data_IF_395604227798
#
_entry.id   IF_395604227798
#
_cell.length_a   1.000
_cell.length_b   1.000
_cell.length_c   1.000
_cell.angle_alpha   90.00
_cell.angle_beta   90.00
_cell.angle_gamma   90.00
#
_symmetry.space_group_name_H-M   'P 1'
#
loop_
_entity.id
_entity.type
_entity.pdbx_description
1 polymer ?
#
# COMPACT_ATOMS: atom_id res chain seq x y z
N UNK A 1 8.22 31.87 1.55
CA UNK A 1 9.82 31.54 0.66
C UNK A 1 10.08 33.26 0.82
N UNK A 2 11.73 33.19 0.80
CA UNK A 2 11.99 34.43 1.01
C UNK A 2 12.23 34.69 -1.02
N UNK A 3 12.46 33.37 -1.35
CA UNK A 3 12.94 33.39 -2.75
C UNK A 3 11.62 33.50 -3.83
N UNK A 4 10.62 32.73 -3.38
CA UNK A 4 8.95 33.21 -3.68
C UNK A 4 8.85 34.41 -4.02
N UNK A 5 8.81 35.08 -3.10
CA UNK A 5 8.67 36.63 -2.87
C UNK A 5 9.37 37.38 -3.80
N UNK A 6 10.71 37.11 -3.92
CA UNK A 6 11.60 38.10 -4.73
C UNK A 6 11.14 37.89 -6.22
N UNK A 7 11.01 36.74 -6.71
CA UNK A 7 10.53 36.37 -8.00
C UNK A 7 8.94 36.74 -8.30
N UNK A 8 8.10 36.91 -7.20
CA UNK A 8 7.11 37.13 -7.49
C UNK A 8 6.29 38.69 -7.47
N UNK A 9 7.23 39.59 -6.49
CA UNK A 9 7.24 40.76 -6.21
C UNK A 9 8.80 41.91 -7.16
N UNK A 10 9.76 41.60 -7.00
CA UNK A 10 10.84 41.89 -7.50
C UNK A 10 11.27 41.65 -8.81
N UNK A 11 10.49 40.88 -9.47
CA UNK A 11 10.97 39.99 -10.93
C UNK A 11 11.81 40.08 -11.19
N UNK A 12 13.08 39.64 -10.27
CA UNK A 12 14.82 39.12 -9.98
C UNK A 12 14.88 37.43 -9.91
N UNK A 13 15.11 37.13 -10.72
CA UNK A 13 15.49 35.50 -10.75
C UNK A 13 17.03 35.47 -10.28
N UNK A 14 17.59 36.98 -10.74
CA UNK A 14 19.40 36.47 -9.75
C UNK A 14 19.08 36.70 -8.24
N UNK A 15 17.88 37.50 -7.87
CA UNK A 15 18.32 37.64 -6.64
C UNK A 15 17.83 36.23 -5.42
N UNK A 16 16.78 36.29 -6.80
CA UNK A 16 16.28 34.52 -6.19
C UNK A 16 17.39 33.42 -6.17
N UNK A 17 18.32 33.31 -7.22
CA UNK A 17 19.04 32.62 -7.71
C UNK A 17 19.87 32.47 -6.19
N UNK A 18 20.49 33.73 -5.87
CA UNK A 18 21.85 34.43 -5.10
C UNK A 18 21.13 33.32 -3.43
N UNK A 19 19.25 33.44 -3.26
CA UNK A 19 18.89 33.01 -1.72
C UNK A 19 19.16 31.72 -2.13
N UNK A 20 18.71 30.86 -3.27
CA UNK A 20 19.03 29.50 -3.11
C UNK A 20 20.30 29.21 -3.15
N UNK A 21 21.40 29.41 -3.99
CA UNK A 21 22.61 29.19 -3.67
C UNK A 21 23.39 29.78 -2.40
N UNK A 22 22.97 30.46 -1.53
CA UNK A 22 23.46 30.69 -0.03
C UNK A 22 23.07 29.79 0.51
N UNK A 23 21.17 29.39 0.57
CA UNK A 23 20.38 28.45 0.85
C UNK A 23 21.68 27.07 0.81
N UNK A 24 22.21 26.32 -0.35
CA UNK A 24 22.40 25.12 0.10
C UNK A 24 23.92 25.06 -0.21
N UNK A 25 24.73 25.99 0.59
CA UNK A 25 25.97 26.45 1.46
C UNK A 25 25.64 25.95 3.01
N UNK A 26 24.26 26.03 3.33
CA UNK A 26 24.29 25.52 4.71
C UNK A 26 23.29 24.54 4.84
N UNK A 27 23.07 23.37 3.21
CA UNK A 27 21.86 22.53 3.42
C UNK A 27 21.86 22.09 2.17
N UNK A 28 23.35 21.40 2.43
CA UNK A 28 24.10 20.97 1.09
C UNK A 28 23.27 19.45 0.22
N UNK A 29 22.51 19.10 1.44
CA UNK A 29 22.12 17.80 0.76
C UNK A 29 20.43 17.98 1.50
N UNK A 30 19.76 19.37 1.21
CA UNK A 30 18.15 19.31 1.10
C UNK A 30 17.56 18.79 -0.26
N UNK A 31 16.88 18.01 -0.63
CA UNK A 31 15.71 17.50 -1.49
C UNK A 31 15.02 18.87 -1.70
N UNK A 32 14.33 19.37 -0.56
CA UNK A 32 13.63 20.47 -0.92
C UNK A 32 14.03 21.61 -1.07
N UNK A 33 14.73 22.19 -0.89
CA UNK A 33 16.05 23.23 -1.25
C UNK A 33 16.10 23.15 -2.90
N UNK A 34 16.78 22.05 -3.61
CA UNK A 34 17.37 21.84 -4.81
C UNK A 34 15.51 21.65 -5.74
N UNK A 35 14.85 20.90 -5.55
CA UNK A 35 13.16 20.61 -6.04
C UNK A 35 12.68 22.45 -6.11
N UNK A 36 12.84 23.36 -5.19
CA UNK A 36 12.30 24.63 -4.91
C UNK A 36 13.28 25.02 -6.34
N UNK A 37 14.72 25.43 -6.20
CA UNK A 37 15.96 26.28 -6.78
C UNK A 37 15.60 25.49 -7.86
N UNK A 38 15.47 24.31 -8.82
CA UNK A 38 14.79 23.80 -9.67
C UNK A 38 13.96 24.10 -10.83
N UNK A 39 12.76 24.29 -9.85
CA UNK A 39 11.48 25.04 -10.45
C UNK A 39 11.48 26.12 -10.75
N UNK A 40 12.39 26.92 -9.93
CA UNK A 40 12.38 28.37 -10.09
C UNK A 40 13.05 28.61 -11.63
N UNK A 41 14.22 28.10 -12.15
CA UNK A 41 14.70 27.96 -12.83
C UNK A 41 14.00 27.93 -14.06
N UNK A 42 13.12 26.71 -14.17
CA UNK A 42 12.08 26.57 -15.08
C UNK A 42 11.17 27.55 -15.60
N UNK A 43 10.49 28.00 -14.05
CA UNK A 43 9.43 29.26 -13.97
C UNK A 43 10.45 30.65 -14.94
N UNK A 44 11.36 30.61 -14.50
CA UNK A 44 12.13 32.15 -15.36
C UNK A 44 12.26 31.79 -16.73
N UNK A 45 12.76 30.44 -16.70
CA UNK A 45 12.80 30.21 -18.80
C UNK A 45 11.01 30.35 -19.47
N UNK A 46 10.39 29.61 -18.67
CA UNK A 46 9.19 29.97 -19.30
C UNK A 46 8.44 31.22 -19.57
N UNK A 47 8.67 32.20 -18.07
CA UNK A 47 8.61 33.46 -18.09
C UNK A 47 9.28 34.53 -19.34
N UNK A 48 10.58 34.30 -20.02
CA UNK A 48 11.43 34.31 -20.99
C UNK A 48 10.95 34.23 -22.11
N UNK A 49 10.46 33.09 -22.29
CA UNK A 49 9.53 32.59 -23.33
C UNK A 49 8.17 33.00 -23.43
N UNK A 50 7.66 33.63 -22.98
CA UNK A 50 6.19 34.03 -22.78
C UNK A 50 6.54 35.31 -23.42
N UNK A 51 7.33 36.12 -22.82
CA UNK A 51 7.95 37.92 -23.47
C UNK A 51 8.32 37.48 -24.46
N UNK A 52 9.30 36.77 -24.69
CA UNK A 52 9.69 36.56 -26.15
C UNK A 52 8.62 36.62 -27.59
N UNK A 53 7.91 35.83 -27.34
CA UNK A 53 6.45 35.12 -28.07
C UNK A 53 5.49 36.83 -28.17
N UNK A 54 5.32 37.41 -26.99
CA UNK A 54 4.30 38.32 -26.82
C UNK A 54 5.41 39.43 -27.87
N UNK A 55 6.49 39.71 -27.81
CA UNK A 55 6.88 40.63 -28.45
C UNK A 55 6.92 40.41 -29.69
N UNK A 56 7.38 38.81 -30.10
CA UNK A 56 7.08 38.64 -31.53
C UNK A 56 6.23 39.05 -32.36
N UNK A 57 4.83 38.65 -31.54
CA UNK A 57 3.87 38.52 -32.16
C UNK A 57 3.27 40.28 -32.08
N UNK A 58 4.29 41.54 -31.63
CA UNK A 58 3.96 43.02 -31.41
C UNK A 58 4.63 43.74 -32.38
N UNK A 59 5.30 42.30 -33.33
CA UNK A 59 6.13 42.84 -34.51
C UNK A 59 7.43 44.14 -33.73
N UNK A 60 7.70 43.74 -32.46
CA UNK A 60 8.79 44.59 -32.03
C UNK A 60 10.12 44.32 -32.83
N UNK A 61 11.10 44.95 -32.61
CA UNK A 61 12.32 44.88 -33.06
C UNK A 61 12.74 43.88 -32.11
N UNK A 62 13.61 43.27 -33.04
CA UNK A 62 14.13 41.82 -31.46
C UNK A 62 15.81 42.49 -31.37
N UNK A 63 16.10 43.41 -32.06
CA UNK A 63 17.51 44.04 -31.91
C UNK A 63 17.98 44.35 -30.50
N UNK A 64 18.68 43.44 -29.86
CA UNK A 64 19.25 43.60 -28.19
C UNK A 64 17.82 43.32 -27.32
N UNK A 65 17.25 42.39 -27.48
CA UNK A 65 16.21 41.99 -26.42
C UNK A 65 17.71 40.71 -26.08
N UNK A 66 18.43 41.05 -25.42
CA UNK A 66 19.65 39.42 -24.80
C UNK A 66 19.04 38.20 -24.60
N UNK A 67 17.95 37.78 -24.86
CA UNK A 67 17.39 36.76 -24.22
C UNK A 67 18.09 35.12 -24.88
N UNK A 68 19.60 35.28 -23.75
CA UNK A 68 20.53 33.91 -23.88
C UNK A 68 19.37 32.53 -24.72
N UNK A 69 19.17 32.24 -25.53
CA UNK A 69 18.80 30.83 -26.18
C UNK A 69 18.86 30.03 -24.77
N UNK A 70 20.23 29.73 -24.06
CA UNK A 70 20.52 28.34 -23.47
C UNK A 70 19.69 29.02 -22.20
N UNK A 71 19.19 29.68 -21.62
CA UNK A 71 18.05 30.22 -21.08
C UNK A 71 16.38 29.63 -21.19
N UNK A 72 16.49 30.32 -22.72
CA UNK A 72 15.24 29.57 -22.84
C UNK A 72 15.66 28.18 -23.11
N UNK A 73 16.13 27.48 -23.44
CA UNK A 73 16.25 25.77 -23.38
C UNK A 73 15.78 25.45 -21.83
N UNK A 74 16.17 26.33 -20.65
CA UNK A 74 16.31 25.43 -19.35
C UNK A 74 17.82 25.10 -18.91
N UNK A 75 18.93 25.29 -19.50
CA UNK A 75 20.22 25.31 -19.22
C UNK A 75 20.84 25.16 -17.96
N UNK A 76 20.28 26.27 -17.26
CA UNK A 76 20.51 26.73 -16.17
C UNK A 76 19.95 25.59 -14.97
N UNK A 77 18.20 24.92 -15.42
CA UNK A 77 17.90 24.17 -14.48
C UNK A 77 18.14 22.87 -14.75
N UNK A 78 19.36 22.71 -16.16
CA UNK A 78 20.27 21.64 -16.33
C UNK A 78 21.72 21.41 -15.35
N UNK A 79 21.95 22.58 -15.14
CA UNK A 79 23.18 23.01 -14.07
C UNK A 79 22.99 22.61 -12.54
N UNK A 80 21.49 22.76 -12.61
CA UNK A 80 21.09 22.44 -11.12
C UNK A 80 20.71 21.31 -10.54
N UNK A 81 20.33 20.48 -11.81
CA UNK A 81 19.85 19.25 -11.51
C UNK A 81 21.28 18.45 -11.99
N UNK A 82 22.25 18.60 -12.38
CA UNK A 82 23.62 17.93 -12.48
C UNK A 82 24.35 18.04 -11.07
N UNK A 83 24.18 19.30 -10.42
CA UNK A 83 24.57 19.70 -9.17
C UNK A 83 23.97 18.90 -8.22
N UNK A 84 22.93 18.96 -8.41
CA UNK A 84 21.71 18.26 -7.31
C UNK A 84 21.81 16.98 -6.81
N UNK A 85 22.10 15.71 -8.26
CA UNK A 85 22.48 14.46 -8.67
C UNK A 85 23.81 13.98 -8.03
N UNK A 86 24.60 14.94 -7.80
CA UNK A 86 26.07 14.67 -7.03
C UNK A 86 25.76 14.70 -5.62
N UNK A 87 24.53 15.69 -5.07
CA UNK A 87 24.85 16.34 -3.87
C UNK A 87 23.71 14.87 -3.02
N UNK A 88 22.77 14.46 -3.48
CA UNK A 88 21.78 13.52 -3.29
C UNK A 88 21.48 12.34 -4.29
N UNK A 89 21.92 11.32 -3.25
CA UNK A 89 21.68 10.14 -4.56
C UNK A 89 19.89 9.22 -4.06
N UNK A 90 19.34 9.06 -4.93
CA UNK A 90 18.30 8.30 -5.18
C UNK A 90 17.51 8.23 -5.83
N UNK A 91 16.69 7.15 -6.35
CA UNK A 91 15.61 7.28 -8.13
C UNK A 91 15.00 8.38 -7.70
N UNK A 92 14.13 8.34 -6.52
CA UNK A 92 13.35 8.77 -5.64
C UNK A 92 13.47 10.63 -6.16
N UNK A 93 14.50 10.84 -5.93
CA UNK A 93 15.14 12.23 -5.93
C UNK A 93 14.83 12.73 -7.66
N UNK A 94 15.40 11.98 -8.08
CA UNK A 94 15.11 12.02 -9.74
C UNK A 94 13.94 11.75 -10.73
N UNK A 95 13.31 11.22 -9.86
CA UNK A 95 11.28 11.62 -9.93
C UNK A 95 10.97 12.67 -9.93
N UNK A 96 11.04 13.14 -8.75
CA UNK A 96 10.77 14.58 -8.15
C UNK A 96 11.39 14.99 -8.90
N UNK A 97 12.68 15.05 -9.92
CA UNK A 97 13.00 16.55 -10.64
C UNK A 97 12.10 16.68 -11.91
N UNK A 98 11.98 15.08 -12.24
CA UNK A 98 11.62 14.65 -13.69
C UNK A 98 9.73 14.81 -13.61
N UNK A 99 9.12 14.93 -12.21
CA UNK A 99 7.75 15.46 -12.58
C UNK A 99 7.96 17.11 -12.44
N UNK A 100 8.66 17.83 -11.38
CA UNK A 100 8.97 19.49 -11.88
C UNK A 100 8.89 19.54 -13.93
N UNK A 101 9.82 18.57 -14.26
CA UNK A 101 9.80 19.33 -15.43
C UNK A 101 9.14 18.92 -16.49
N UNK A 102 8.17 17.77 -16.02
CA UNK A 102 6.93 17.61 -17.00
C UNK A 102 6.03 18.69 -17.01
N UNK A 103 6.11 19.82 -15.63
CA UNK A 103 4.99 20.64 -16.35
C UNK A 103 5.03 21.41 -16.87
N UNK A 104 6.24 21.73 -17.88
CA UNK A 104 7.08 22.52 -18.66
C UNK A 104 7.09 21.68 -20.16
N UNK A 105 6.55 22.15 -20.91
CA UNK A 105 6.59 21.61 -22.28
C UNK A 105 7.82 21.67 -23.23
N UNK A 106 8.73 22.47 -23.06
CA UNK A 106 9.61 22.73 -23.84
C UNK A 106 11.46 21.88 -22.78
N UNK A 107 11.07 21.03 -21.91
CA UNK A 107 12.34 20.41 -20.84
C UNK A 107 12.27 19.34 -21.66
N UNK A 108 11.41 18.73 -22.79
CA UNK A 108 11.49 17.22 -23.08
C UNK A 108 13.18 16.47 -23.15
N UNK A 109 14.08 17.51 -23.60
CA UNK A 109 15.66 17.20 -23.64
C UNK A 109 16.15 16.78 -22.32
N UNK A 110 15.71 17.85 -21.40
CA UNK A 110 16.13 17.64 -19.68
C UNK A 110 15.14 16.45 -19.69
N UNK A 111 14.35 16.05 -19.81
CA UNK A 111 13.83 14.74 -19.01
C UNK A 111 14.36 13.87 -20.01
N UNK A 112 14.56 13.32 -21.20
CA UNK A 112 15.23 12.70 -21.83
C UNK A 112 16.60 12.15 -20.64
N UNK A 113 17.38 13.30 -20.56
CA UNK A 113 18.59 13.66 -19.82
C UNK A 113 18.37 12.32 -18.53
N UNK A 114 17.40 13.02 -17.63
CA UNK A 114 17.01 12.66 -16.13
C UNK A 114 16.51 11.34 -16.39
N UNK A 115 15.64 10.49 -17.34
CA UNK A 115 15.58 9.25 -18.07
C UNK A 115 16.66 8.39 -17.92
N UNK A 116 17.76 8.88 -19.15
CA UNK A 116 19.23 7.98 -19.03
C UNK A 116 20.01 7.84 -18.06
N UNK A 117 20.19 8.79 -17.15
CA UNK A 117 20.60 8.97 -15.54
C UNK A 117 20.37 8.00 -14.84
N UNK A 118 18.57 7.80 -14.55
CA UNK A 118 17.87 7.27 -14.21
C UNK A 118 18.12 5.58 -14.41
N UNK A 119 17.89 5.18 -15.46
CA UNK A 119 18.32 3.86 -15.91
C UNK A 119 19.92 3.23 -15.78
N UNK A 120 20.74 4.49 -15.93
CA UNK A 120 22.66 4.22 -15.82
C UNK A 120 22.67 4.01 -14.25
N UNK A 121 22.19 4.93 -13.65
CA UNK A 121 22.89 5.29 -12.32
C UNK A 121 21.80 4.66 -10.62
N UNK A 122 20.49 3.73 -11.73
CA UNK A 122 19.48 3.68 -10.51
C UNK A 122 19.00 2.36 -11.06
N UNK A 123 19.33 1.60 -12.29
CA UNK A 123 18.54 0.21 -12.41
C UNK A 123 18.36 -0.86 -11.42
N UNK A 124 19.19 -0.59 -10.29
CA UNK A 124 18.83 -1.84 -9.50
C UNK A 124 17.33 -1.13 -8.63
N UNK A 125 17.01 -0.12 -8.17
CA UNK A 125 15.97 0.58 -7.63
C UNK A 125 14.84 0.30 -8.14
N UNK A 126 14.07 -0.18 -7.27
CA UNK A 126 12.70 -0.52 -7.69
C UNK A 126 11.85 0.53 -7.79
N UNK A 127 12.17 1.78 -7.23
CA UNK A 127 11.07 2.77 -7.48
C UNK A 127 11.48 3.40 -9.64
N UNK A 128 12.67 2.94 -9.80
CA UNK A 128 13.12 3.47 -11.21
C UNK A 128 12.18 2.70 -12.24
N UNK A 129 12.09 1.44 -11.86
CA UNK A 129 11.47 0.24 -12.76
C UNK A 129 9.59 0.77 -13.03
N UNK A 130 9.21 1.18 -11.84
CA UNK A 130 7.84 1.78 -11.06
C UNK A 130 7.25 2.53 -11.81
N UNK A 131 8.41 3.63 -11.62
CA UNK A 131 7.91 4.67 -12.87
C UNK A 131 8.27 4.46 -13.98
N UNK A 132 9.05 3.67 -14.78
CA UNK A 132 9.00 3.23 -16.38
C UNK A 132 7.79 2.59 -16.89
N UNK A 133 7.05 1.64 -15.95
CA UNK A 133 5.76 0.49 -15.83
C UNK A 133 4.89 1.83 -16.25
N UNK A 134 5.18 2.83 -15.20
CA UNK A 134 3.86 3.46 -14.75
C UNK A 134 3.84 5.00 -16.15
N UNK A 135 4.86 5.22 -17.09
CA UNK A 135 4.94 5.88 -18.43
C UNK A 135 4.37 5.05 -19.69
N UNK A 136 4.42 3.64 -19.35
CA UNK A 136 3.90 2.84 -20.19
C UNK A 136 2.16 3.29 -20.53
N UNK A 137 2.20 3.58 -18.91
CA UNK A 137 0.00 3.57 -19.13
C UNK A 137 0.04 4.97 -19.62
N UNK A 138 0.54 5.95 -19.01
CA UNK A 138 0.73 7.74 -19.39
C UNK A 138 0.77 7.79 -21.16
N UNK A 139 1.60 7.00 -21.99
CA UNK A 139 1.83 7.19 -23.10
C UNK A 139 0.65 7.31 -23.90
N UNK A 140 0.88 8.26 -24.58
CA UNK A 140 -0.53 8.67 -25.93
C UNK A 140 -0.99 7.52 -26.57
N UNK A 141 -2.63 8.15 -26.62
CA UNK A 141 -3.19 7.05 -27.59
C UNK A 141 -2.92 6.98 -28.97
N UNK A 142 -2.91 5.76 -29.75
CA UNK A 142 -2.60 5.65 -30.50
C UNK A 142 -3.50 6.55 -31.68
N UNK A 143 -2.97 7.02 -33.06
CA UNK A 143 -3.49 8.35 -33.75
C UNK A 143 -5.17 7.66 -34.07
N UNK A 144 -5.15 6.69 -34.44
CA UNK A 144 -6.58 5.73 -34.38
C UNK A 144 -7.38 6.34 -33.53
N UNK A 145 -6.90 6.40 -32.32
CA UNK A 145 -8.26 6.42 -30.98
C UNK A 145 -9.26 7.66 -30.94
N UNK A 146 -8.55 8.99 -31.85
CA UNK A 146 -9.55 10.25 -31.31
C UNK A 146 -11.25 9.82 -32.26
N UNK A 147 -11.46 8.94 -33.18
CA UNK A 147 -12.58 8.60 -33.22
C UNK A 147 -13.26 7.36 -32.99
N UNK A 148 -12.50 6.29 -31.92
CA UNK A 148 -12.44 4.91 -31.18
C UNK A 148 -13.55 5.08 -31.19
N UNK A 149 -14.79 3.69 -30.68
CA UNK A 149 -15.70 3.12 -30.41
C UNK A 149 -14.98 2.56 -28.61
N UNK A 150 -16.27 2.51 -28.07
CA UNK A 150 -15.74 2.28 -26.65
C UNK A 150 -15.08 1.09 -26.06
N UNK A 151 -14.98 -0.21 -27.05
CA UNK A 151 -14.74 -1.63 -27.68
C UNK A 151 -13.21 -1.21 -27.97
N UNK A 152 -12.79 -0.46 -28.68
CA UNK A 152 -11.42 -0.11 -28.78
C UNK A 152 -10.55 1.56 -27.99
N UNK A 153 -10.95 1.88 -27.00
CA UNK A 153 -10.40 2.25 -26.03
C UNK A 153 -10.30 1.36 -24.87
N UNK A 154 -11.47 0.16 -25.01
CA UNK A 154 -10.33 -0.53 -23.76
C UNK A 154 -9.31 -1.75 -24.33
N UNK A 155 -9.62 -2.14 -25.40
CA UNK A 155 -8.48 -2.70 -26.11
C UNK A 155 -6.99 -2.27 -26.18
N UNK A 156 -6.79 -0.63 -25.98
CA UNK A 156 -5.62 0.01 -26.19
C UNK A 156 -5.35 0.25 -24.32
N UNK A 157 -6.17 0.60 -23.73
CA UNK A 157 -5.78 0.30 -22.18
C UNK A 157 -5.51 -1.37 -21.92
N UNK A 158 -5.95 -2.37 -22.32
CA UNK A 158 -5.57 -3.50 -22.07
C UNK A 158 -4.01 -3.69 -22.66
N UNK A 159 -3.14 -3.13 -23.87
CA UNK A 159 -2.47 -3.54 -24.31
C UNK A 159 -1.11 -2.62 -23.62
N UNK A 160 -1.72 -1.36 -23.12
CA UNK A 160 -1.46 -0.41 -22.19
C UNK A 160 -0.73 -1.26 -21.04
N UNK A 161 -1.50 -1.67 -20.25
CA UNK A 161 -1.62 -2.42 -19.22
C UNK A 161 -0.69 -3.83 -19.15
N UNK A 162 -0.85 -4.35 -20.67
CA UNK A 162 0.45 -5.35 -20.75
C UNK A 162 1.65 -4.96 -21.13
N UNK A 163 1.99 -4.01 -21.72
CA UNK A 163 3.69 -3.16 -21.27
C UNK A 163 3.64 -3.16 -19.98
N UNK A 164 2.95 -1.97 -19.64
CA UNK A 164 3.52 -1.90 -18.12
C UNK A 164 3.61 -3.15 -17.22
N UNK A 165 2.68 -4.41 -17.19
CA UNK A 165 3.09 -5.32 -16.47
C UNK A 165 4.17 -6.56 -17.01
N UNK A 166 4.58 -5.99 -18.39
CA UNK A 166 6.09 -6.70 -19.03
C UNK A 166 7.41 -5.86 -18.21
N UNK A 167 7.26 -4.52 -18.10
CA UNK A 167 8.34 -3.97 -17.81
C UNK A 167 8.61 -4.23 -15.99
N UNK A 168 7.25 -4.56 -14.86
CA UNK A 168 7.56 -5.23 -14.22
C UNK A 168 8.19 -6.51 -13.85
N UNK A 169 7.99 -7.58 -14.76
CA UNK A 169 8.18 -9.01 -15.25
C UNK A 169 9.13 -9.12 -15.28
N UNK A 170 9.79 -7.70 -15.92
CA UNK A 170 11.37 -8.14 -16.61
C UNK A 170 12.24 -7.80 -15.37
N UNK A 171 11.75 -6.42 -14.91
CA UNK A 171 11.91 -6.03 -13.47
C UNK A 171 12.36 -7.48 -12.44
N UNK A 172 11.52 -8.22 -12.51
CA UNK A 172 11.72 -9.30 -11.73
C UNK A 172 12.44 -10.35 -11.39
N UNK A 173 12.72 -10.33 -12.82
CA UNK A 173 14.12 -11.12 -13.50
C UNK A 173 15.37 -11.14 -12.89
N UNK A 174 15.68 -9.29 -12.76
CA UNK A 174 16.60 -8.77 -12.67
C UNK A 174 16.78 -8.51 -10.98
N UNK A 175 15.61 -8.28 -10.33
CA UNK A 175 15.39 -7.56 -9.35
C UNK A 175 14.13 -8.22 -8.59
N UNK A 176 14.50 -9.77 -8.18
CA UNK A 176 13.35 -10.57 -7.19
C UNK A 176 13.39 -10.24 -5.84
N UNK A 177 12.95 -8.72 -5.37
CA UNK A 177 13.07 -8.45 -4.13
C UNK A 177 11.86 -7.95 -3.83
N UNK A 178 11.26 -7.78 -2.34
CA UNK A 178 10.16 -7.58 -1.63
C UNK A 178 9.72 -6.52 -1.96
N UNK A 179 10.68 -5.16 -2.17
CA UNK A 179 9.81 -3.92 -3.03
C UNK A 179 9.46 -3.94 -3.94
N UNK A 180 10.34 -5.13 -4.74
CA UNK A 180 9.71 -4.83 -6.52
C UNK A 180 8.47 -5.23 -6.45
N UNK A 181 7.95 -6.50 -5.69
CA UNK A 181 6.67 -6.79 -5.87
C UNK A 181 5.49 -6.40 -5.15
N UNK A 182 6.10 -5.36 -3.86
CA UNK A 182 5.18 -4.69 -3.36
C UNK A 182 4.54 -3.90 -5.01
N UNK A 183 5.87 -3.09 -5.21
CA UNK A 183 4.96 -2.26 -6.18
C UNK A 183 4.32 -2.90 -7.16
N UNK A 184 4.84 -3.62 -7.94
CA UNK A 184 3.57 -4.28 -8.54
C UNK A 184 2.61 -4.80 -8.16
N UNK A 185 2.27 -5.30 -7.50
CA UNK A 185 1.24 -5.43 -6.54
C UNK A 185 0.44 -4.86 -6.82
N UNK A 186 0.71 -3.46 -6.17
CA UNK A 186 0.12 -2.23 -5.72
C UNK A 186 -0.25 -1.28 -6.75
N UNK A 187 0.71 -1.60 -8.37
CA UNK A 187 0.18 -1.18 -9.60
C UNK A 187 -0.93 -2.00 -10.14
N UNK A 188 -0.84 -2.82 -10.00
CA UNK A 188 -2.01 -4.13 -10.37
C UNK A 188 -3.64 -4.28 -9.80
N UNK A 189 -3.01 -3.79 -8.49
CA UNK A 189 -4.58 -3.34 -7.43
C UNK A 189 -4.85 -1.53 -8.25
N UNK A 190 -4.29 -0.95 -7.97
CA UNK A 190 -4.90 0.40 -8.72
C UNK A 190 -5.54 0.32 -9.94
N UNK A 191 -4.97 -0.51 -10.55
CA UNK A 191 -5.39 -0.83 -12.07
C UNK A 191 -7.08 -1.86 -12.26
N UNK A 192 -7.09 -3.06 -10.98
CA UNK A 192 -8.42 -3.70 -10.70
C UNK A 192 -9.50 -2.54 -10.22
N UNK A 193 -8.89 -1.72 -9.32
CA UNK A 193 -9.89 -1.04 -8.27
C UNK A 193 -10.89 0.07 -9.45
N UNK A 194 -10.14 0.26 -11.04
CA UNK A 194 -10.59 1.67 -11.59
C UNK A 194 -12.07 0.64 -11.94
N UNK A 195 -12.61 1.69 -11.94
CA UNK A 195 -14.52 1.46 -13.12
C UNK A 195 -14.15 1.01 -14.42
N UNK A 196 -14.92 0.08 -14.93
CA UNK A 196 -14.68 -0.17 -16.60
C UNK A 196 -16.01 -0.49 -16.87
N UNK A 197 -16.76 -0.73 -17.90
CA UNK A 197 -17.87 -1.30 -18.42
C UNK A 197 -17.35 -2.06 -19.55
N UNK A 198 -16.09 -2.78 -19.71
CA UNK A 198 -15.92 -3.62 -20.25
C UNK A 198 -15.50 -4.48 -19.62
N UNK A 199 -16.23 -5.63 -19.41
CA UNK A 199 -15.79 -7.00 -18.86
C UNK A 199 -14.78 -7.68 -18.91
N UNK A 200 -14.65 -8.18 -20.32
CA UNK A 200 -13.49 -8.71 -20.53
C UNK A 200 -11.97 -7.67 -19.36
N UNK A 201 -11.92 -6.53 -19.55
CA UNK A 201 -11.04 -5.57 -19.04
C UNK A 201 -10.99 -5.71 -17.51
N UNK A 202 -12.02 -6.20 -17.07
CA UNK A 202 -12.39 -6.06 -15.53
C UNK A 202 -12.08 -7.69 -15.14
N UNK A 203 -12.30 -8.97 -16.06
CA UNK A 203 -11.22 -9.91 -16.18
C UNK A 203 -10.01 -10.10 -16.17
N UNK A 204 -9.75 -9.79 -16.81
CA UNK A 204 -8.06 -9.24 -17.37
C UNK A 204 -7.35 -8.87 -15.89
N UNK A 205 -7.73 -7.71 -15.51
CA UNK A 205 -7.35 -6.59 -14.35
C UNK A 205 -7.28 -7.56 -13.21
N UNK A 206 -8.17 -8.73 -12.95
CA UNK A 206 -8.39 -10.00 -11.55
C UNK A 206 -7.19 -10.75 -11.97
N UNK A 207 -7.30 -11.54 -12.93
CA UNK A 207 -6.33 -12.41 -13.37
C UNK A 207 -5.03 -11.98 -13.21
N UNK A 208 -4.43 -10.73 -13.74
CA UNK A 208 -3.12 -10.13 -13.58
C UNK A 208 -3.32 -9.97 -12.22
N UNK A 209 -3.95 -9.20 -11.32
CA UNK A 209 -3.50 -9.11 -10.03
C UNK A 209 -3.73 -10.43 -9.15
N UNK A 210 -4.03 -11.47 -9.13
CA UNK A 210 -4.28 -12.60 -8.48
C UNK A 210 -2.94 -13.72 -8.90
N UNK A 211 -3.08 -13.26 -10.05
CA UNK A 211 -1.29 -13.75 -10.52
C UNK A 211 -0.36 -13.01 -9.99
N UNK A 212 0.14 -11.91 -9.76
CA UNK A 212 0.89 -11.67 -9.08
C UNK A 212 1.17 -12.01 -7.51
N UNK A 213 0.06 -11.92 -7.31
CA UNK A 213 -0.07 -12.77 -5.73
C UNK A 213 0.33 -13.77 -5.69
N UNK A 214 0.28 -15.17 -6.54
CA UNK A 214 0.31 -16.15 -6.96
C UNK A 214 1.99 -16.01 -6.46
N UNK A 215 2.51 -15.37 -7.83
CA UNK A 215 4.02 -15.65 -8.16
C UNK A 215 4.81 -14.54 -7.02
N UNK A 216 4.45 -13.54 -6.59
CA UNK A 216 4.93 -13.08 -5.37
C UNK A 216 5.27 -13.97 -4.02
N UNK A 217 3.92 -14.75 -3.65
CA UNK A 217 4.04 -16.01 -2.48
C UNK A 217 4.95 -17.16 -3.37
N UNK A 218 5.41 -17.60 -4.36
CA UNK A 218 5.87 -17.94 -5.16
C UNK A 218 7.51 -18.02 -4.97
N UNK A 219 7.65 -16.85 -4.99
CA UNK A 219 8.65 -16.12 -5.08
C UNK A 219 9.70 -15.82 -3.62
N UNK A 220 8.33 -16.26 -2.56
CA UNK A 220 8.83 -16.09 -0.99
C UNK A 220 8.95 -14.23 -0.70
N UNK A 221 7.79 -13.52 -1.45
CA UNK A 221 8.52 -12.23 -1.54
C UNK A 221 7.27 -11.19 -1.00
N UNK A 222 6.22 -12.38 -0.84
CA UNK A 222 4.66 -11.08 -0.11
C UNK A 222 4.77 -11.13 1.12
N UNK A 223 4.49 -9.84 1.89
CA UNK A 223 4.51 -9.34 2.91
C UNK A 223 2.84 -9.76 3.65
N UNK A 224 3.05 -9.66 5.19
CA UNK A 224 1.98 -10.01 5.86
C UNK A 224 0.80 -9.08 5.19
N UNK A 225 0.50 -8.03 5.13
CA UNK A 225 -0.21 -6.92 4.76
C UNK A 225 -0.83 -6.95 3.27
N UNK A 226 0.34 -8.00 2.55
CA UNK A 226 -0.26 -8.20 1.12
C UNK A 226 -0.88 -9.38 1.30
N UNK A 227 -1.08 -10.57 1.44
CA UNK A 227 -1.79 -11.61 2.12
C UNK A 227 -3.35 -11.45 2.70
N UNK A 228 -3.11 -10.21 3.47
CA UNK A 228 -4.34 -9.80 4.21
C UNK A 228 -5.07 -9.07 3.42
N UNK A 229 -4.74 -7.90 2.53
CA UNK A 229 -5.17 -7.08 0.92
C UNK A 229 -5.90 -8.66 0.06
N UNK A 230 -4.93 -9.53 -0.61
CA UNK A 230 -5.42 -10.73 -0.93
C UNK A 230 -6.60 -11.58 -0.54
N UNK A 231 -6.68 -11.82 0.97
CA UNK A 231 -7.42 -12.63 1.29
C UNK A 231 -8.92 -11.92 1.33
N UNK A 232 -8.88 -10.22 1.61
CA UNK A 232 -9.93 -9.47 1.71
C UNK A 232 -10.30 -9.32 0.21
N UNK A 233 -10.14 -9.38 -0.96
CA UNK A 233 -10.11 -9.11 -2.25
C UNK A 233 -10.87 -10.72 -2.44
N UNK A 234 -10.17 -11.40 -2.64
CA UNK A 234 -10.83 -12.71 -2.51
C UNK A 234 -12.11 -13.10 -1.96
N UNK A 235 -12.35 -12.25 -0.78
CA UNK A 235 -13.82 -12.58 0.08
C UNK A 235 -14.52 -11.90 -0.43
N UNK A 236 -14.46 -10.77 -1.30
CA UNK A 236 -15.25 -10.01 -1.67
C UNK A 236 -15.88 -10.63 -3.18
N UNK A 237 -15.31 -11.32 -3.56
CA UNK A 237 -15.49 -11.94 -4.74
C UNK A 237 -16.43 -13.83 -4.82
N UNK A 238 -16.41 -14.28 -3.26
CA UNK A 238 -16.61 -15.31 -2.75
C UNK A 238 -16.49 -16.48 -3.00
N UNK A 239 -14.87 -16.67 -3.76
CA UNK A 239 -14.06 -17.98 -4.27
C UNK A 239 -13.44 -18.39 -2.99
N UNK A 240 -14.01 -19.49 -2.42
CA UNK A 240 -14.20 -20.43 -1.19
C UNK A 240 -13.01 -20.72 -1.21
N UNK A 241 -12.11 -21.58 -2.11
CA UNK A 241 -11.58 -22.75 -2.14
C UNK A 241 -9.72 -21.66 -2.20
N UNK A 242 -10.08 -20.45 -3.32
CA UNK A 242 -8.85 -20.01 -3.19
C UNK A 242 -9.02 -19.00 -2.07
N UNK A 243 -9.69 -18.40 -1.27
CA UNK A 243 -9.42 -18.09 0.20
C UNK A 243 -9.04 -18.74 1.31
N UNK A 244 -9.81 -20.07 0.93
CA UNK A 244 -8.83 -21.51 2.09
C UNK A 244 -7.49 -21.70 1.77
N UNK A 245 -6.96 -21.40 0.21
CA UNK A 245 -5.60 -21.84 -0.19
C UNK A 245 -4.69 -20.28 -0.01
N UNK A 246 -5.40 -19.01 -0.06
CA UNK A 246 -4.45 -17.88 0.30
C UNK A 246 -4.22 -18.08 1.83
N UNK A 247 -5.01 -18.49 2.63
CA UNK A 247 -4.78 -18.49 4.38
C UNK A 247 -4.44 -19.02 4.84
N UNK A 248 -4.36 -20.31 4.05
CA UNK A 248 -2.81 -21.45 4.02
C UNK A 248 -1.81 -21.23 3.99
N UNK A 249 -1.32 -20.37 2.49
CA UNK A 249 -0.25 -19.99 2.48
C UNK A 249 0.17 -18.64 3.35
N UNK A 250 -0.62 -17.91 3.62
CA UNK A 250 -0.14 -16.72 4.75
C UNK A 250 0.54 -17.26 6.26
N UNK A 251 -0.79 -18.73 6.53
CA UNK A 251 -0.13 -18.64 7.51
C UNK A 251 1.04 -20.35 7.77
N UNK A 252 1.48 -20.65 6.36
CA UNK A 252 2.93 -21.70 6.53
C UNK A 252 4.01 -20.39 6.36
N UNK A 253 4.12 -19.43 6.03
CA UNK A 253 4.93 -18.32 5.55
C UNK A 253 5.19 -17.81 6.69
N UNK A 254 3.71 -16.99 7.50
CA UNK A 254 4.61 -16.27 8.67
C UNK A 254 3.24 -17.21 9.86
N UNK A 255 4.05 -18.20 10.09
CA UNK A 255 3.70 -19.33 11.15
C UNK A 255 3.47 -18.94 12.82
N UNK A 256 4.37 -17.82 13.16
CA UNK A 256 4.25 -17.17 14.20
C UNK A 256 3.88 -15.70 14.47
N UNK A 257 3.07 -15.60 12.95
CA UNK A 257 1.89 -13.99 12.94
C UNK A 257 0.39 -14.53 13.58
N UNK A 258 0.37 -13.85 14.85
CA UNK A 258 -1.12 -14.01 15.46
C UNK A 258 -2.52 -13.43 14.55
N UNK A 259 -1.95 -12.40 14.35
CA UNK A 259 -2.71 -11.82 13.25
C UNK A 259 -3.31 -12.41 11.98
N UNK A 260 -2.30 -13.40 11.10
CA UNK A 260 -2.60 -14.16 9.78
C UNK A 260 -3.67 -15.39 10.44
N UNK A 261 -3.27 -15.96 11.81
CA UNK A 261 -3.64 -16.99 12.26
C UNK A 261 -5.42 -16.28 12.73
N UNK A 262 -5.64 -15.37 13.43
CA UNK A 262 -7.21 -14.92 13.93
C UNK A 262 -7.43 -14.30 12.24
N UNK A 263 -7.13 -14.39 11.12
CA UNK A 263 -8.01 -13.89 10.19
C UNK A 263 -8.40 -15.14 9.39
N UNK A 264 -6.97 -16.16 9.32
CA UNK A 264 -7.82 -17.26 8.89
C UNK A 264 -8.69 -17.82 9.39
N UNK A 265 -8.55 -17.84 10.91
CA UNK A 265 -9.72 -18.95 11.81
C UNK A 265 -11.42 -18.05 11.85
N UNK A 266 -11.13 -16.68 11.30
CA UNK A 266 -13.09 -15.53 11.23
C UNK A 266 -12.87 -15.86 9.90
N UNK A 267 -11.61 -15.65 8.95
CA UNK A 267 -12.51 -16.40 7.30
C UNK A 267 -13.13 -17.39 7.57
N UNK A 268 -12.58 -18.93 7.73
CA UNK A 268 -13.03 -20.01 7.83
C UNK A 268 -14.38 -20.04 8.72
N UNK A 269 -14.54 -19.35 9.82
CA UNK A 269 -15.57 -19.18 10.19
C UNK A 269 -17.16 -18.50 9.65
N UNK A 270 -16.40 -17.36 8.93
CA UNK A 270 -17.51 -16.55 7.81
C UNK A 270 -17.55 -17.70 6.82
N UNK A 271 -17.37 -18.55 6.46
CA UNK A 271 -17.64 -19.19 5.34
C UNK A 271 -18.20 -20.70 5.51
N UNK A 272 -17.88 -20.99 7.47
CA UNK A 272 -18.93 -22.34 7.26
C UNK A 272 -18.04 -23.40 7.01
N UNK A 273 -16.88 -23.34 7.03
CA UNK A 273 -16.58 -24.33 6.46
C UNK A 273 -15.64 -26.12 7.30
N UNK A 274 -15.79 -26.86 7.58
CA UNK A 274 -16.07 -28.40 8.37
C UNK A 274 -14.58 -28.31 8.68
N UNK A 275 -13.32 -28.41 7.75
CA UNK A 275 -12.03 -28.62 8.31
C UNK A 275 -11.34 -27.44 9.68
N UNK A 276 -12.36 -26.64 10.38
CA UNK A 276 -11.75 -25.60 11.24
C UNK A 276 -11.31 -25.93 12.23
N UNK A 277 -11.98 -27.59 12.93
CA UNK A 277 -11.15 -28.16 14.05
C UNK A 277 -9.82 -28.43 13.73
N UNK A 278 -9.30 -28.95 12.19
CA UNK A 278 -7.95 -29.24 11.97
C UNK A 278 -7.13 -27.86 12.04
N UNK A 279 -7.69 -26.64 11.58
CA UNK A 279 -6.82 -25.91 11.47
C UNK A 279 -6.48 -24.82 12.79
N UNK A 280 -7.60 -25.66 14.24
CA UNK A 280 -7.10 -24.84 15.61
C UNK A 280 -5.94 -26.14 16.18
N UNK A 281 -5.98 -27.43 15.88
CA UNK A 281 -4.77 -28.11 16.32
C UNK A 281 -3.49 -27.64 15.24
N UNK A 282 -3.51 -27.35 14.37
CA UNK A 282 -2.41 -26.75 13.38
C UNK A 282 -1.77 -25.87 14.17
N UNK A 283 -2.75 -24.38 14.48
CA UNK A 283 -2.45 -23.60 14.81
C UNK A 283 -1.92 -23.48 16.47
N UNK A 284 -2.44 -24.14 17.31
CA UNK A 284 -1.95 -24.53 18.79
C UNK A 284 -0.60 -24.77 18.61
N UNK A 285 0.07 -25.64 17.79
CA UNK A 285 1.35 -26.12 17.48
C UNK A 285 2.32 -24.66 17.29
N UNK A 286 1.96 -23.61 17.08
CA UNK A 286 2.87 -22.81 16.51
C UNK A 286 2.93 -22.10 17.93
N UNK A 287 1.97 -22.00 18.66
CA UNK A 287 2.28 -20.43 19.56
C UNK A 287 2.08 -21.42 20.95
N UNK A 288 2.47 -20.65 21.57
CA UNK A 288 2.76 -21.07 23.09
C UNK A 288 1.38 -20.80 23.96
N UNK A 289 1.51 -21.18 25.06
CA UNK A 289 0.51 -21.11 25.86
C UNK A 289 0.01 -19.44 26.05
N UNK A 290 1.37 -18.74 26.68
CA UNK A 290 1.06 -17.19 26.89
C UNK A 290 0.40 -16.37 25.77
N UNK A 291 0.33 -17.17 24.61
CA UNK A 291 -0.18 -16.58 23.45
C UNK A 291 -0.96 -16.90 22.48
N UNK A 292 -1.12 -18.02 23.11
CA UNK A 292 -2.69 -18.56 22.51
C UNK A 292 -3.79 -18.21 23.03
N UNK A 293 -4.58 -17.21 23.67
CA UNK A 293 -5.46 -16.46 24.29
C UNK A 293 -6.37 -16.22 23.35
N UNK A 294 -5.96 -15.44 22.47
CA UNK A 294 -6.48 -15.45 20.91
C UNK A 294 -7.77 -17.04 20.14
N UNK A 295 -6.19 -17.80 20.51
CA UNK A 295 -6.80 -19.09 19.45
C UNK A 295 -8.26 -20.01 20.63
N UNK A 296 -7.98 -19.30 22.01
CA UNK A 296 -9.18 -20.26 22.55
C UNK A 296 -10.38 -19.31 22.49
N UNK A 297 -10.09 -18.06 22.38
CA UNK A 297 -11.98 -16.99 21.87
C UNK A 297 -12.01 -17.80 20.80
N UNK A 298 -11.57 -17.47 19.70
CA UNK A 298 -12.40 -17.96 18.12
C UNK A 298 -12.69 -19.51 18.51
N UNK A 299 -11.92 -20.51 19.65
CA UNK A 299 -12.24 -21.60 19.25
C UNK A 299 -13.60 -21.83 20.00
N UNK A 300 -14.04 -21.15 20.87
CA UNK A 300 -14.99 -21.19 22.24
C UNK A 300 -16.37 -20.58 20.77
N UNK A 301 -15.71 -18.85 20.44
CA UNK A 301 -16.70 -18.41 19.32
C UNK A 301 -17.65 -19.50 18.36
N UNK A 302 -16.35 -20.40 17.58
CA UNK A 302 -16.36 -21.34 16.77
C UNK A 302 -17.82 -22.57 17.41
N UNK A 303 -17.67 -22.61 18.71
CA UNK A 303 -17.94 -23.63 19.61
C UNK A 303 -19.53 -23.43 19.44
N UNK A 304 -19.65 -22.18 19.84
CA UNK A 304 -21.36 -21.11 20.39
C UNK A 304 -21.97 -20.98 18.52
N UNK A 305 -21.04 -21.21 17.75
CA UNK A 305 -21.75 -21.04 16.66
C UNK A 305 -22.00 -22.48 15.83
N UNK A 306 -21.17 -23.34 16.10
CA UNK A 306 -21.28 -24.60 14.96
C UNK A 306 -21.95 -25.84 16.16
N UNK A 307 -21.14 -26.20 17.29
CA UNK A 307 -21.50 -27.14 18.34
C UNK A 307 -22.69 -26.60 19.10
N UNK A 308 -23.10 -27.92 20.04
CA UNK A 308 -24.11 -27.90 20.83
C UNK A 308 -23.78 -27.29 22.23
N UNK A 309 -24.65 -27.12 23.27
CA UNK A 309 -24.37 -26.08 24.23
C UNK A 309 -23.34 -26.87 24.95
N UNK A 310 -23.75 -28.88 25.56
CA UNK A 310 -23.04 -29.32 25.81
C UNK A 310 -21.23 -29.48 25.48
N UNK A 311 -20.98 -29.58 24.32
CA UNK A 311 -19.25 -29.37 23.65
C UNK A 311 -19.03 -27.71 23.74
N UNK A 312 -19.58 -26.69 23.67
CA UNK A 312 -19.07 -25.55 23.89
C UNK A 312 -19.22 -25.58 25.55
N UNK A 313 -19.97 -26.19 26.64
CA UNK A 313 -19.76 -25.77 27.78
C UNK A 313 -18.24 -26.66 28.40
N UNK A 314 -18.80 -27.83 27.99
CA UNK A 314 -17.02 -28.89 28.09
C UNK A 314 -15.81 -28.10 27.32
N UNK A 315 -15.93 -27.42 26.59
CA UNK A 315 -14.80 -26.41 25.75
C UNK A 315 -14.49 -25.29 26.70
N UNK A 316 -15.29 -24.83 26.62
CA UNK A 316 -15.39 -23.17 28.17
C UNK A 316 -14.50 -23.68 29.68
N UNK A 317 -14.88 -25.14 29.89
CA UNK A 317 -14.35 -25.95 31.22
C UNK A 317 -12.66 -26.13 30.73
N UNK A 318 -12.40 -26.67 30.10
CA UNK A 318 -10.86 -27.18 29.39
C UNK A 318 -10.34 -25.92 29.05
N UNK A 319 -10.54 -24.91 28.66
CA UNK A 319 -9.81 -23.42 28.49
C UNK A 319 -9.71 -22.95 29.72
N UNK A 320 -10.57 -22.81 31.18
CA UNK A 320 -10.62 -22.31 32.34
C UNK A 320 -9.30 -23.03 32.80
N UNK A 321 -9.17 -24.15 32.89
CA UNK A 321 -7.94 -25.02 33.81
C UNK A 321 -6.74 -25.20 33.08
N UNK A 322 -6.57 -24.36 31.75
CA UNK A 322 -5.34 -24.07 31.01
C UNK A 322 -4.58 -23.16 31.74
N UNK A 323 -3.13 -23.77 32.67
CA UNK A 323 -2.14 -23.07 33.50
C UNK A 323 -1.97 -21.27 33.28
N UNK A 324 -1.78 -20.88 31.94
CA UNK A 324 -1.65 -19.66 31.01
C UNK A 324 -2.85 -18.63 31.97
N UNK A 325 -2.24 -17.44 33.06
CA UNK A 325 -3.40 -16.85 33.17
C UNK A 325 -4.32 -16.21 32.46
N UNK A 326 -3.59 -15.82 31.55
CA UNK A 326 -4.45 -14.46 30.37
C UNK A 326 -5.39 -15.18 29.51
N UNK A 327 -5.53 -16.76 29.39
CA UNK A 327 -6.46 -17.49 29.23
C UNK A 327 -7.19 -18.23 29.78
N UNK A 328 -7.00 -18.37 30.92
CA UNK A 328 -7.96 -18.59 32.09
C UNK A 328 -8.92 -17.90 32.42
N UNK A 329 -8.40 -16.30 32.77
CA UNK A 329 -9.20 -15.24 33.12
C UNK A 329 -10.28 -14.72 31.75
N UNK A 330 -9.98 -14.71 30.38
CA UNK A 330 -10.41 -14.18 29.26
C UNK A 330 -11.72 -15.16 29.36
N UNK A 331 -11.14 -16.57 29.16
CA UNK A 331 -12.33 -17.36 29.21
C UNK A 331 -13.46 -17.69 30.67
N UNK A 332 -13.36 -17.18 31.69
CA UNK A 332 -14.02 -17.23 32.97
C UNK A 332 -15.14 -16.13 32.36
N UNK A 333 -14.64 -14.75 32.19
CA UNK A 333 -15.56 -13.99 31.69
C UNK A 333 -16.31 -14.47 30.32
N UNK A 334 -15.93 -14.62 29.12
CA UNK A 334 -16.70 -15.28 28.25
C UNK A 334 -17.67 -16.07 28.46
N UNK A 335 -17.53 -17.37 29.37
CA UNK A 335 -18.01 -18.31 29.63
C UNK A 335 -19.57 -17.97 30.81
N UNK A 336 -19.13 -16.91 31.65
CA UNK A 336 -20.21 -16.10 32.18
C UNK A 336 -21.21 -15.55 31.66
N UNK A 337 -20.49 -14.76 30.76
CA UNK A 337 -21.61 -14.32 29.71
C UNK A 337 -21.84 -15.08 28.65
N UNK A 338 -21.40 -16.05 28.34
CA UNK A 338 -22.23 -17.71 27.42
C UNK A 338 -23.54 -18.08 28.16
N UNK A 339 -23.39 -18.39 29.59
CA UNK A 339 -23.77 -18.89 30.73
C UNK A 339 -25.36 -18.31 31.29
N UNK A 340 -25.07 -16.98 30.51
CA UNK A 340 -26.34 -15.60 30.71
C UNK A 340 -26.96 -15.79 29.92
N UNK A 341 -26.28 -15.60 28.46
CA UNK A 341 -27.40 -15.32 27.05
C UNK A 341 -27.79 -16.91 26.76
N UNK A 342 -27.37 -17.76 27.21
CA UNK A 342 -27.94 -19.32 26.83
C UNK A 342 -28.76 -19.63 27.82
N UNK A 343 -28.65 -19.50 29.38
CA UNK A 343 -29.69 -19.74 30.18
C UNK A 343 -30.53 -19.29 31.05
N UNK A 344 -29.42 -18.02 31.26
CA UNK A 344 -30.45 -17.14 32.00
C UNK A 344 -29.21 -17.15 33.04
N UNK A 345 -30.12 -16.20 34.01
CA UNK A 345 -29.43 -15.87 35.47
C UNK A 345 -29.00 -16.86 36.30
N UNK A 346 -30.16 -18.29 36.35
CA UNK A 346 -29.50 -19.11 37.37
C UNK A 346 -29.05 -20.08 36.65
N UNK A 347 -27.76 -20.17 35.53
CA UNK A 347 -27.29 -20.91 34.98
C UNK A 347 -25.49 -20.21 35.37
N UNK A 348 -25.92 -18.55 34.94
CA UNK A 348 -25.11 -17.56 35.30
C UNK A 348 -24.65 -17.34 36.80
N UNK A 349 -25.53 -17.67 37.24
CA UNK A 349 -25.22 -17.77 38.97
C UNK A 349 -24.15 -19.07 39.40
N UNK A 350 -25.13 -19.97 39.15
CA UNK A 350 -23.85 -21.11 39.54
C UNK A 350 -22.79 -21.43 39.01
N UNK A 351 -22.36 -20.89 37.40
CA UNK A 351 -20.83 -20.65 36.68
C UNK A 351 -20.17 -19.64 37.64
N UNK A 352 -20.85 -18.43 37.98
CA UNK A 352 -20.31 -17.58 39.18
C UNK A 352 -19.52 -18.45 40.29
N UNK A 353 -20.81 -18.95 41.12
CA UNK A 353 -20.40 -19.41 42.31
C UNK A 353 -19.29 -20.96 42.22
N UNK A 354 -19.18 -21.58 41.07
CA UNK A 354 -18.10 -22.23 40.70
C UNK A 354 -16.81 -21.85 40.32
N UNK A 355 -16.32 -20.86 40.31
CA UNK A 355 -15.18 -19.82 39.32
C UNK A 355 -14.79 -18.45 40.57
N UNK A 356 -15.65 -17.87 41.08
CA UNK A 356 -15.27 -16.83 42.12
C UNK A 356 -14.29 -17.00 42.76
N UNK A 357 -14.01 -18.30 43.19
CA UNK A 357 -12.58 -18.67 44.48
C UNK A 357 -11.21 -18.86 43.77
N UNK A 358 -11.68 -19.66 42.48
CA UNK A 358 -10.55 -20.22 41.52
C UNK A 358 -10.03 -18.73 40.64
N UNK A 359 -8.52 -18.72 40.91
CA UNK A 359 -7.30 -18.59 40.34
C UNK A 359 -6.90 -18.57 38.89
N UNK A 360 -6.40 -17.87 38.60
CA UNK A 360 -6.39 -16.38 38.20
C UNK A 360 -7.94 -15.46 38.72
N UNK A 361 -7.73 -14.24 39.27
CA UNK A 361 -9.24 -13.62 39.97
C UNK A 361 -9.12 -12.47 38.72
N UNK A 362 -10.31 -12.02 37.85
CA UNK A 362 -10.15 -10.93 37.41
C UNK A 362 -11.25 -9.86 37.42
N UNK A 363 -10.89 -8.58 37.78
CA UNK A 363 -11.92 -7.79 38.03
C UNK A 363 -12.96 -7.67 37.13
N UNK A 364 -13.22 -7.81 35.50
CA UNK A 364 -13.96 -7.57 35.32
C UNK A 364 -15.37 -8.94 35.16
N UNK A 365 -14.53 -10.41 35.19
CA UNK A 365 -15.71 -11.07 35.66
C UNK A 365 -16.18 -10.76 37.19
N UNK A 366 -15.85 -10.29 38.17
CA UNK A 366 -16.91 -9.47 39.47
C UNK A 366 -17.60 -8.84 38.59
N UNK A 367 -17.15 -7.85 37.92
CA UNK A 367 -18.20 -6.90 37.66
C UNK A 367 -19.14 -7.15 36.85
N UNK A 368 -19.10 -7.92 36.06
CA UNK A 368 -20.12 -8.36 35.12
C UNK A 368 -21.10 -9.74 35.35
N UNK A 369 -20.94 -10.07 36.68
CA UNK A 369 -22.21 -10.60 37.67
C UNK A 369 -22.71 -9.42 38.16
N UNK A 370 -22.31 -8.51 38.88
CA UNK A 370 -22.59 -7.39 39.34
C UNK A 370 -23.59 -6.84 38.73
N UNK A 371 -23.48 -6.46 37.14
CA UNK A 371 -24.06 -6.14 35.83
C UNK A 371 -25.07 -7.07 36.07
N UNK A 372 -25.12 -8.45 35.47
CA UNK A 372 -26.40 -9.38 35.65
C UNK A 372 -26.89 -9.25 36.97
N UNK A 373 -26.53 -9.09 37.85
CA UNK A 373 -27.88 -9.21 38.78
C UNK A 373 -28.30 -7.72 38.72
N UNK A 374 -27.97 -6.88 38.81
CA UNK A 374 -28.78 -5.63 38.56
C UNK A 374 -29.95 -5.30 37.65
N UNK A 375 -29.46 -6.16 36.26
CA UNK A 375 -30.52 -6.93 35.35
C UNK A 375 -31.79 -7.65 35.53
N UNK A 376 -31.64 -8.29 36.93
CA UNK A 376 -32.54 -8.98 37.34
C UNK A 376 -33.86 -8.33 38.33
#
# INVERSE_FOLDING_TARGET
>A
MAAKWEMENNLSAESSRHIFLRALRFHTESSLIYQEYFRMELLNAEKQRKEREEMEKAKMDLGEAGYLESILVGELAGVVYRSAVQAIQGAQFHLSLLSIAKEFNFTKDLQKEILSDLQSRHAQDPFTWDFMAQQELASEPLPSAEYSSKKAKATDMLRKEERCSKIYETALESLNTEPMWNLYIVSCRQRYKRKTNSKELKQMRQERLFQAYRKAHEANMLTEEKYMEWISELMALGEVDSIVEACEWATKRYSQSAALWRARLETLLKLGTTAVDEVFEEAFKHFKLKDSAFLWAIKVQYSEITKGEEATEALYKQAIVVPDSAVSTTMKEQYLDWAYRSKGYKKAKKVFTSLHESRPLSEKFFQKMITIEKEQ
#
